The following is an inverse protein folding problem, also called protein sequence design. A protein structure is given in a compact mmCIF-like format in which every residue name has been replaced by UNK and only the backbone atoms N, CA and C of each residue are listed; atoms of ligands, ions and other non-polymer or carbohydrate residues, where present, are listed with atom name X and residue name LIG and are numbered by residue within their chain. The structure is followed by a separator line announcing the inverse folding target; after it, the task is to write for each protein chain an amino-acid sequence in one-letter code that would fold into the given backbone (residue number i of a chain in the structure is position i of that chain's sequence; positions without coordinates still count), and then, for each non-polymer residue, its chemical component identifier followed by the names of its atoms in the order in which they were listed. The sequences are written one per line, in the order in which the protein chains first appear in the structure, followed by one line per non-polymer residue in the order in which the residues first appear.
data_IF_006267164437
#
_entry.id   IF_006267164437
#
_cell.length_a   1.000
_cell.length_b   1.000
_cell.length_c   1.000
_cell.angle_alpha   90.00
_cell.angle_beta   90.00
_cell.angle_gamma   90.00
#
_symmetry.space_group_name_H-M   'P 1'
#
loop_
_entity.id
_entity.type
_entity.pdbx_description
1 polymer ?
#
# COMPACT_ATOMS: atom_id res chain seq x y z
N UNK A 1 63.72 42.55 10.88
CA UNK A 1 64.60 42.28 11.62
C UNK A 1 64.22 40.06 12.03
N UNK A 2 63.14 40.01 12.09
CA UNK A 2 62.51 38.92 12.68
C UNK A 2 62.87 37.86 11.46
N UNK A 3 62.19 38.86 9.94
CA UNK A 3 62.21 37.65 8.93
C UNK A 3 63.35 37.39 8.29
N UNK A 4 64.83 38.17 8.84
CA UNK A 4 66.14 38.01 8.88
C UNK A 4 66.52 37.39 9.86
N UNK A 5 66.16 37.20 10.79
CA UNK A 5 66.96 36.15 12.07
C UNK A 5 66.11 34.55 11.48
N UNK A 6 64.76 34.55 10.84
CA UNK A 6 64.35 33.52 10.61
C UNK A 6 65.18 32.87 9.49
N UNK A 7 65.19 33.73 8.32
CA UNK A 7 65.99 33.24 7.66
C UNK A 7 67.54 32.75 7.92
N UNK A 8 67.93 33.21 8.55
CA UNK A 8 69.48 32.84 9.20
C UNK A 8 69.85 31.64 10.20
N UNK A 9 68.03 31.55 10.44
CA UNK A 9 68.52 30.11 11.80
C UNK A 9 67.79 28.97 10.57
N UNK A 10 67.17 28.78 9.29
CA UNK A 10 66.73 28.37 8.08
C UNK A 10 68.38 27.82 7.37
N UNK A 11 69.34 28.58 7.14
CA UNK A 11 70.39 28.33 6.56
C UNK A 11 71.61 27.48 7.82
N UNK A 12 71.48 27.84 9.74
CA UNK A 12 72.75 27.68 10.00
C UNK A 12 72.16 25.92 10.18
N UNK A 13 70.90 25.26 10.37
CA UNK A 13 70.82 23.66 10.35
C UNK A 13 69.62 23.48 9.46
N UNK A 14 70.18 23.15 7.62
CA UNK A 14 69.16 23.08 6.45
C UNK A 14 68.60 21.59 6.56
N UNK A 15 69.03 20.65 7.20
CA UNK A 15 68.31 19.44 7.26
C UNK A 15 67.19 19.28 7.94
N UNK A 16 67.16 20.33 9.27
CA UNK A 16 66.40 20.58 10.44
C UNK A 16 65.29 21.66 9.67
N UNK A 17 65.49 22.26 8.90
CA UNK A 17 64.56 23.02 8.22
C UNK A 17 63.97 22.31 7.25
N UNK A 18 64.64 21.71 6.51
CA UNK A 18 64.03 20.84 5.45
C UNK A 18 62.95 19.92 5.99
N UNK A 19 63.39 18.85 7.27
CA UNK A 19 62.19 17.98 7.89
C UNK A 19 60.76 18.84 8.61
N UNK A 20 61.33 20.19 8.92
CA UNK A 20 60.16 20.71 8.83
C UNK A 20 59.23 21.39 8.32
N UNK A 21 59.82 22.04 7.27
CA UNK A 21 59.39 22.93 5.51
C UNK A 21 58.25 21.34 5.48
N UNK A 22 58.78 20.10 5.03
CA UNK A 22 58.19 18.72 4.24
C UNK A 22 57.16 18.24 5.36
N UNK A 23 57.23 18.32 6.88
CA UNK A 23 56.30 18.30 7.81
C UNK A 23 55.18 18.89 7.93
N UNK A 24 55.26 20.50 7.21
CA UNK A 24 54.37 21.60 7.99
C UNK A 24 53.66 21.40 6.24
N UNK A 25 54.41 21.42 5.00
CA UNK A 25 53.90 20.97 3.93
C UNK A 25 53.03 20.13 3.37
N UNK A 26 53.23 18.63 4.27
CA UNK A 26 52.59 17.55 3.98
C UNK A 26 51.51 17.54 5.12
N UNK A 27 51.69 18.41 6.15
CA UNK A 27 50.26 18.48 6.99
C UNK A 27 49.18 19.50 6.65
N UNK A 28 49.81 20.74 5.87
CA UNK A 28 48.70 21.31 5.39
C UNK A 28 48.56 21.09 4.14
N UNK A 29 49.23 19.95 3.03
CA UNK A 29 48.58 19.30 1.75
C UNK A 29 47.46 18.36 2.10
N UNK A 30 47.83 17.81 3.33
CA UNK A 30 46.43 16.50 3.66
C UNK A 30 45.62 17.63 4.43
N UNK A 31 45.42 18.34 5.24
CA UNK A 31 44.58 19.25 5.45
C UNK A 31 43.71 19.78 3.93
N UNK A 32 44.30 20.19 3.28
CA UNK A 32 43.24 21.02 2.05
C UNK A 32 43.09 19.84 1.48
N UNK A 33 43.50 18.58 1.22
CA UNK A 33 42.75 17.57 0.18
C UNK A 33 41.77 17.10 1.17
N UNK A 34 41.76 17.09 2.44
CA UNK A 34 40.69 16.56 3.58
C UNK A 34 39.46 17.98 3.16
N UNK A 35 39.89 18.61 3.33
CA UNK A 35 39.02 20.46 3.35
C UNK A 35 38.33 19.81 2.16
N UNK A 36 38.92 19.58 0.78
CA UNK A 36 38.56 19.83 -0.49
C UNK A 36 37.49 18.60 -0.60
N UNK A 37 38.08 17.39 -0.58
CA UNK A 37 36.84 15.78 -0.35
C UNK A 37 35.57 16.38 0.83
N UNK A 38 36.04 16.70 2.01
CA UNK A 38 34.79 17.32 2.54
C UNK A 38 33.50 18.47 2.04
N UNK A 39 34.34 19.28 1.25
CA UNK A 39 33.32 19.95 0.89
C UNK A 39 32.89 19.23 -0.60
N UNK A 40 33.37 18.62 -1.63
CA UNK A 40 33.14 17.85 -2.23
C UNK A 40 31.66 16.95 -1.95
N UNK A 41 32.38 16.20 -0.88
CA UNK A 41 31.01 15.26 -0.32
C UNK A 41 29.79 15.89 0.29
N UNK A 42 29.64 17.18 0.43
CA UNK A 42 28.87 18.27 1.13
C UNK A 42 28.06 18.58 0.16
N UNK A 43 28.79 19.23 -1.07
CA UNK A 43 28.12 19.76 -2.42
C UNK A 43 27.63 18.56 -3.22
N UNK A 44 28.32 17.06 -3.21
CA UNK A 44 27.63 16.35 -3.85
C UNK A 44 26.22 15.24 -3.06
N UNK A 45 26.46 15.78 -1.61
CA UNK A 45 25.74 15.55 -0.98
C UNK A 45 24.02 16.37 -0.79
N UNK A 46 24.78 17.88 -1.41
CA UNK A 46 23.35 18.78 -1.77
C UNK A 46 22.86 18.68 -3.64
N UNK A 47 23.95 17.92 -3.87
CA UNK A 47 23.07 17.56 -5.38
C UNK A 47 22.38 16.66 -5.79
N UNK A 48 20.56 17.39 -5.72
CA UNK A 48 19.14 16.65 -5.40
C UNK A 48 19.43 15.71 -6.29
N UNK A 49 20.38 15.76 -7.72
CA UNK A 49 20.28 15.33 -9.01
C UNK A 49 21.20 14.07 -8.91
N UNK A 50 21.76 13.35 -7.48
CA UNK A 50 21.97 12.66 -7.41
C UNK A 50 21.20 10.97 -6.73
N UNK A 51 20.00 11.76 -5.98
CA UNK A 51 18.81 11.52 -5.76
C UNK A 51 17.58 11.54 -6.22
N UNK A 52 17.35 11.29 -7.35
CA UNK A 52 16.06 11.14 -7.82
C UNK A 52 16.29 12.49 -9.03
N UNK A 53 16.84 13.45 -9.43
CA UNK A 53 16.76 14.26 -9.71
C UNK A 53 15.53 15.69 -9.94
N UNK A 54 14.89 15.74 -9.14
CA UNK A 54 14.21 16.63 -8.97
C UNK A 54 14.26 17.74 -7.47
N UNK A 55 13.20 18.79 -7.57
CA UNK A 55 13.37 19.59 -6.31
C UNK A 55 12.78 19.35 -5.60
N UNK A 56 11.70 17.95 -4.92
CA UNK A 56 11.40 16.95 -4.20
C UNK A 56 11.27 15.76 -4.25
N UNK A 57 12.30 15.23 -3.36
CA UNK A 57 12.19 13.57 -3.56
C UNK A 57 11.21 12.64 -2.22
N UNK A 58 10.49 11.64 -2.74
CA UNK A 58 10.04 11.41 -1.91
C UNK A 58 10.27 9.77 -2.04
N UNK A 59 10.81 9.15 -0.47
CA UNK A 59 11.20 8.33 -0.20
C UNK A 59 10.44 7.57 0.59
N UNK A 60 10.37 5.81 0.24
CA UNK A 60 10.25 5.29 2.37
C UNK A 60 10.59 5.62 3.48
N UNK A 61 9.36 5.71 4.27
CA UNK A 61 9.81 5.96 5.54
C UNK A 61 10.54 5.12 6.42
N UNK A 62 11.64 5.54 7.03
CA UNK A 62 12.61 4.80 7.92
C UNK A 62 14.25 4.67 7.09
N UNK A 63 14.00 5.04 5.51
CA UNK A 63 15.31 5.23 4.78
C UNK A 63 16.78 6.48 5.40
N UNK A 64 17.79 5.81 5.43
CA UNK A 64 19.17 6.55 6.08
C UNK A 64 19.16 7.42 4.86
N UNK A 65 19.39 8.57 4.54
CA UNK A 65 19.59 9.09 3.18
C UNK A 65 21.30 9.07 3.19
N UNK A 66 21.95 8.64 4.25
CA UNK A 66 23.67 8.93 4.10
C UNK A 66 23.77 7.53 3.83
N UNK A 67 22.97 6.47 4.50
CA UNK A 67 23.21 4.88 3.99
C UNK A 67 23.59 4.73 2.55
N UNK A 68 21.91 5.51 2.07
CA UNK A 68 21.47 5.67 0.30
C UNK A 68 23.11 6.05 -0.46
N UNK A 69 23.23 7.26 -0.13
CA UNK A 69 24.55 8.06 -0.58
C UNK A 69 25.61 7.29 -0.90
N UNK A 70 25.74 6.66 0.31
CA UNK A 70 27.09 5.38 0.04
C UNK A 70 27.22 4.54 -0.55
N UNK A 71 26.12 4.31 -1.11
CA UNK A 71 25.52 2.79 -1.98
C UNK A 71 25.02 1.56 -0.89
N UNK A 72 25.32 2.18 0.12
CA UNK A 72 25.21 1.01 1.23
C UNK A 72 23.58 0.32 1.47
N UNK A 73 22.53 0.63 0.71
CA UNK A 73 21.16 0.20 1.22
C UNK A 73 20.34 -0.54 -0.15
N UNK A 74 20.48 -1.59 -0.50
CA UNK A 74 19.30 -2.62 -1.30
C UNK A 74 18.10 -2.76 -0.43
N UNK A 75 16.77 -2.74 -0.97
CA UNK A 75 16.13 -3.07 -0.84
C UNK A 75 15.15 -2.00 0.25
N UNK A 76 15.00 -0.72 0.02
CA UNK A 76 13.96 0.12 0.48
C UNK A 76 13.47 0.65 -0.43
N UNK A 77 12.59 0.37 -1.28
CA UNK A 77 12.09 0.67 -2.43
C UNK A 77 9.97 0.75 -1.69
N UNK A 78 8.95 1.08 -2.13
CA UNK A 78 8.01 1.07 -2.50
C UNK A 78 7.38 0.34 -3.87
N UNK A 79 6.45 -0.07 -3.82
CA UNK A 79 5.73 -0.46 -5.02
C UNK A 79 5.60 0.40 -6.16
N UNK A 80 5.73 -0.04 -7.36
CA UNK A 80 5.71 1.43 -8.43
C UNK A 80 3.56 1.18 -8.61
N UNK A 81 3.32 0.60 -8.37
CA UNK A 81 1.68 1.27 -8.12
C UNK A 81 1.53 2.38 -6.88
N UNK A 82 2.64 2.18 -5.49
CA UNK A 82 2.38 3.52 -4.80
C UNK A 82 2.77 4.59 -5.48
N UNK A 83 3.48 4.64 -6.05
CA UNK A 83 4.62 5.83 -7.35
C UNK A 83 3.44 6.13 -7.95
N UNK A 84 2.45 5.09 -8.71
CA UNK A 84 1.24 5.46 -9.34
C UNK A 84 0.17 6.89 -8.95
N UNK A 85 0.34 6.22 -7.65
CA UNK A 85 -0.98 6.79 -6.78
C UNK A 85 -0.22 8.08 -6.43
N UNK A 86 0.94 8.18 -5.63
CA UNK A 86 1.51 9.64 -5.76
C UNK A 86 1.32 10.60 -6.68
N UNK A 87 1.49 9.75 -7.83
CA UNK A 87 1.74 10.20 -8.94
C UNK A 87 -0.06 11.15 -9.28
N UNK A 88 -0.79 10.47 -9.16
CA UNK A 88 -2.16 10.99 -9.26
C UNK A 88 -3.04 11.49 -7.75
N UNK A 89 -2.36 11.59 -6.76
CA UNK A 89 -2.81 12.36 -6.08
C UNK A 89 -2.03 13.88 -5.89
N UNK A 90 -0.74 13.79 -6.44
CA UNK A 90 -0.05 14.90 -7.16
C UNK A 90 -0.48 15.94 -8.21
N UNK A 91 -1.07 15.13 -9.00
CA UNK A 91 -1.51 16.14 -10.74
C UNK A 91 -3.16 15.97 -10.36
N UNK A 92 -3.72 14.93 -9.91
CA UNK A 92 -5.44 15.16 -9.54
C UNK A 92 -5.68 16.10 -8.43
N UNK A 93 -4.77 16.38 -7.34
CA UNK A 93 -5.79 17.26 -6.35
C UNK A 93 -5.40 18.56 -6.45
N UNK A 94 -6.65 19.15 -5.99
CA UNK A 94 -7.08 20.68 -6.39
C UNK A 94 -5.24 21.32 -5.56
N UNK A 95 -5.45 20.66 -4.97
CA UNK A 95 -3.90 21.65 -3.95
C UNK A 95 -2.93 21.39 -4.43
N UNK A 96 -2.56 20.43 -5.08
CA UNK A 96 -1.08 20.40 -6.00
C UNK A 96 -0.70 20.07 -7.28
N UNK A 97 -1.48 20.06 -7.85
CA UNK A 97 -1.79 20.40 -9.70
C UNK A 97 -1.24 21.33 -10.41
N UNK A 98 -1.16 22.92 -9.26
CA UNK A 98 -0.86 24.32 -10.00
C UNK A 98 0.42 24.56 -9.67
N UNK A 99 1.14 23.26 -8.46
CA UNK A 99 2.40 23.36 -8.19
C UNK A 99 3.61 22.79 -8.68
N UNK A 100 3.20 21.43 -8.77
CA UNK A 100 4.14 20.47 -9.45
C UNK A 100 3.94 20.35 -11.36
N UNK A 101 5.22 20.44 -11.29
CA UNK A 101 5.18 20.69 -13.29
C UNK A 101 5.43 19.16 -13.70
N UNK A 102 6.20 18.17 -12.88
CA UNK A 102 6.35 17.03 -13.38
C UNK A 102 6.96 16.10 -12.42
N UNK A 103 6.91 14.66 -12.40
CA UNK A 103 6.72 13.77 -11.53
C UNK A 103 7.22 12.32 -12.24
N UNK A 104 8.75 12.05 -11.83
CA UNK A 104 9.60 10.63 -12.60
C UNK A 104 9.37 9.60 -11.14
N UNK A 105 9.06 8.48 -11.33
CA UNK A 105 9.60 7.44 -10.60
C UNK A 105 10.41 6.76 -10.89
N UNK A 106 11.55 6.51 -9.86
CA UNK A 106 13.12 6.20 -10.29
C UNK A 106 13.05 5.03 -9.29
N UNK A 107 14.06 4.15 -9.68
CA UNK A 107 15.25 2.97 -8.63
C UNK A 107 16.44 3.26 -8.86
N UNK A 108 16.86 3.35 -7.95
CA UNK A 108 18.36 3.56 -8.47
C UNK A 108 19.48 2.32 -7.34
N UNK A 109 20.49 2.05 -7.51
CA UNK A 109 21.00 0.95 -7.13
C UNK A 109 20.56 -0.34 -6.32
N UNK A 110 19.35 -0.66 -7.17
CA UNK A 110 18.94 -2.08 -6.97
C UNK A 110 19.89 -3.19 -7.32
N UNK A 111 20.21 -3.98 -6.18
CA UNK A 111 20.87 -5.39 -6.39
C UNK A 111 20.25 -6.40 -7.09
N UNK A 112 20.50 -6.78 -7.82
CA UNK A 112 20.31 -7.77 -8.90
C UNK A 112 20.90 -9.45 -9.11
N UNK A 113 20.86 -10.46 -8.83
CA UNK A 113 21.33 -11.43 -8.73
C UNK A 113 21.41 -12.36 -10.56
N UNK A 114 21.92 -12.11 -11.24
CA UNK A 114 21.95 -12.31 -12.83
C UNK A 114 22.43 -13.52 -12.72
N UNK A 115 21.39 -14.94 -13.25
CA UNK A 115 21.55 -16.60 -13.59
C UNK A 115 22.21 -16.30 -14.92
N UNK A 116 23.37 -16.95 -15.18
CA UNK A 116 23.67 -16.92 -16.40
C UNK A 116 23.13 -18.22 -16.60
N UNK A 117 23.03 -18.79 -18.13
CA UNK A 117 22.82 -19.98 -18.89
C UNK A 117 23.98 -21.35 -18.63
N UNK A 118 25.14 -20.94 -18.27
CA UNK A 118 25.69 -21.82 -17.35
C UNK A 118 25.72 -22.16 -15.69
N UNK A 119 24.77 -21.24 -14.80
CA UNK A 119 24.74 -21.28 -13.67
C UNK A 119 25.64 -20.65 -12.51
N UNK A 120 26.19 -19.78 -13.07
CA UNK A 120 26.88 -18.76 -12.88
C UNK A 120 26.35 -17.82 -12.20
N UNK A 121 26.56 -16.89 -11.19
CA UNK A 121 25.38 -15.90 -10.23
C UNK A 121 26.34 -14.57 -10.50
N UNK A 122 26.01 -13.63 -11.26
CA UNK A 122 26.01 -12.22 -11.14
C UNK A 122 25.85 -11.13 -10.64
N UNK A 123 26.23 -10.43 -9.70
CA UNK A 123 25.44 -9.48 -8.79
C UNK A 123 26.15 -8.33 -10.01
N UNK A 124 24.95 -7.86 -9.97
CA UNK A 124 24.92 -5.98 -10.44
C UNK A 124 23.64 -4.83 -9.55
N UNK A 125 24.56 -3.76 -9.80
CA UNK A 125 23.28 -3.02 -9.68
C UNK A 125 22.66 -2.33 -10.82
N UNK A 126 21.20 -1.82 -10.79
CA UNK A 126 20.56 -1.63 -11.50
C UNK A 126 19.81 -0.67 -11.73
N UNK A 127 19.66 0.30 -12.25
CA UNK A 127 18.32 1.66 -12.18
C UNK A 127 17.01 1.22 -12.43
N UNK A 128 16.37 2.13 -12.91
CA UNK A 128 15.00 1.89 -13.78
C UNK A 128 14.34 3.08 -13.32
N UNK A 129 13.94 3.55 -14.60
CA UNK A 129 13.36 5.01 -14.69
C UNK A 129 12.09 5.04 -15.85
N UNK A 130 11.04 5.67 -15.83
CA UNK A 130 9.97 5.69 -16.92
C UNK A 130 10.51 7.09 -17.80
N UNK A 131 11.06 6.58 -18.94
CA UNK A 131 11.69 7.67 -19.77
C UNK A 131 10.92 8.95 -19.80
N UNK A 132 9.77 9.14 -20.66
CA UNK A 132 9.16 10.31 -21.09
C UNK A 132 8.54 10.83 -19.25
N UNK A 133 8.52 9.97 -18.20
CA UNK A 133 8.63 11.10 -16.91
C UNK A 133 9.95 11.61 -16.61
N UNK A 134 10.74 10.92 -16.66
CA UNK A 134 12.19 11.18 -16.65
C UNK A 134 12.38 12.61 -17.41
N UNK A 135 12.29 12.61 -18.41
CA UNK A 135 12.25 13.56 -19.63
C UNK A 135 11.63 14.73 -19.46
N UNK A 136 10.08 14.66 -18.74
CA UNK A 136 9.13 15.68 -18.43
C UNK A 136 9.95 17.04 -17.02
N UNK A 137 11.01 15.88 -16.12
CA UNK A 137 11.39 16.67 -15.53
C UNK A 137 12.51 16.83 -15.28
N UNK A 138 13.25 16.56 -16.08
CA UNK A 138 14.51 16.99 -16.90
C UNK A 138 14.51 18.09 -17.40
N UNK A 139 13.33 18.30 -18.53
CA UNK A 139 13.02 19.79 -18.82
C UNK A 139 12.34 20.50 -17.70
N UNK A 140 11.60 20.14 -16.90
CA UNK A 140 11.13 21.11 -16.02
C UNK A 140 12.28 21.98 -15.13
N UNK A 141 13.67 21.05 -14.70
CA UNK A 141 15.04 21.64 -14.62
C UNK A 141 16.00 22.23 -15.37
N UNK A 142 15.94 22.04 -16.80
CA UNK A 142 16.06 22.30 -17.94
C UNK A 142 17.40 21.74 -17.86
N UNK A 143 17.63 20.98 -18.01
CA UNK A 143 18.16 19.41 -17.95
C UNK A 143 17.95 19.07 -19.23
N UNK A 144 19.43 18.52 -20.04
CA UNK A 144 19.12 17.51 -21.23
C UNK A 144 19.19 16.00 -20.60
N UNK A 145 17.22 15.60 -21.27
CA UNK A 145 17.46 14.52 -21.37
C UNK A 145 17.86 13.29 -22.31
N UNK A 146 18.22 12.12 -21.90
CA UNK A 146 18.01 11.03 -22.72
C UNK A 146 17.00 10.93 -23.95
N UNK A 147 17.29 10.36 -25.44
CA UNK A 147 16.95 10.12 -25.78
C UNK A 147 15.79 8.72 -25.61
N UNK A 148 15.57 8.54 -24.56
CA UNK A 148 14.72 7.30 -24.16
C UNK A 148 13.66 7.11 -24.95
N UNK A 149 12.54 6.18 -24.97
CA UNK A 149 11.35 5.86 -25.79
C UNK A 149 10.45 4.98 -24.78
N UNK A 150 9.51 5.36 -24.33
CA UNK A 150 8.49 4.18 -23.05
C UNK A 150 8.62 2.88 -24.11
N UNK A 151 8.73 2.02 -23.05
CA UNK A 151 8.19 0.59 -23.38
C UNK A 151 6.76 0.57 -23.14
N UNK A 152 6.02 -0.65 -23.68
CA UNK A 152 4.87 -0.48 -23.88
C UNK A 152 4.04 -0.50 -22.19
N UNK A 153 5.31 -1.30 -21.12
CA UNK A 153 4.69 -1.62 -19.75
C UNK A 153 4.89 0.29 -19.57
N UNK A 154 5.72 0.77 -19.49
CA UNK A 154 5.77 2.42 -18.94
C UNK A 154 4.06 2.79 -19.81
N UNK A 155 4.35 2.67 -21.21
CA UNK A 155 3.56 3.64 -21.59
C UNK A 155 2.12 3.28 -21.05
N UNK A 156 1.86 1.73 -20.35
CA UNK A 156 0.70 1.37 -20.09
C UNK A 156 1.13 2.02 -18.46
N UNK A 157 1.93 1.91 -17.93
CA UNK A 157 2.00 3.03 -16.79
C UNK A 157 1.76 4.62 -16.83
N UNK A 158 2.15 5.23 -17.73
CA UNK A 158 1.62 6.60 -17.69
C UNK A 158 0.29 6.51 -18.12
N UNK A 159 -0.22 6.14 -18.71
CA UNK A 159 -2.01 6.48 -19.24
C UNK A 159 -2.86 5.03 -19.26
N UNK A 160 -2.74 4.56 -17.86
CA UNK A 160 -3.46 3.21 -17.77
C UNK A 160 -5.07 3.65 -18.46
N UNK A 161 -5.66 2.33 -18.64
CA UNK A 161 -7.17 2.53 -18.61
C UNK A 161 -7.66 2.00 -17.73
N UNK A 162 -9.27 2.68 -17.59
CA UNK A 162 -9.52 2.18 -16.29
C UNK A 162 -9.37 0.77 -15.48
N UNK A 163 -10.29 -0.15 -17.05
CA UNK A 163 -9.70 -1.17 -16.17
C UNK A 163 -8.60 -1.63 -15.44
N UNK A 164 -7.53 -1.35 -16.23
CA UNK A 164 -6.28 -1.88 -15.71
C UNK A 164 -6.12 -1.46 -14.31
N UNK A 165 -6.21 -0.16 -14.16
CA UNK A 165 -6.18 0.04 -12.33
C UNK A 165 -6.99 -0.74 -11.70
N UNK A 166 -8.60 -0.98 -12.33
CA UNK A 166 -8.89 -1.94 -10.85
C UNK A 166 -8.38 -3.14 -11.57
N UNK A 167 -7.81 -4.04 -12.30
CA UNK A 167 -6.78 -5.01 -12.49
C UNK A 167 -5.92 -5.21 -11.54
N UNK A 168 -5.40 -3.93 -11.99
CA UNK A 168 -4.28 -4.19 -10.78
C UNK A 168 -4.09 -3.82 -9.11
N UNK A 169 -5.45 -2.92 -8.99
CA UNK A 169 -5.76 -2.24 -7.69
C UNK A 169 -6.35 -3.52 -6.74
N UNK A 170 -7.07 -5.21 -7.62
CA UNK A 170 -8.16 -5.47 -6.97
C UNK A 170 -8.03 -7.31 -7.56
N UNK A 171 -6.69 -7.41 -7.99
CA UNK A 171 -6.16 -9.17 -8.85
C UNK A 171 -6.47 -9.88 -7.40
N UNK A 172 -6.76 -11.04 -7.68
CA UNK A 172 -5.68 -12.16 -6.72
C UNK A 172 -4.50 -12.05 -6.52
N UNK A 173 -3.98 -12.54 -5.34
CA UNK A 173 -2.73 -13.08 -5.32
C UNK A 173 -2.36 -14.24 -5.36
N UNK A 174 -1.14 -14.65 -5.24
CA UNK A 174 -0.81 -16.05 -5.13
C UNK A 174 -0.58 -15.94 -3.83
N UNK A 175 -0.94 -16.97 -2.98
CA UNK A 175 -0.11 -17.14 -1.55
C UNK A 175 1.09 -17.12 -1.49
N UNK A 176 2.03 -16.24 -0.94
CA UNK A 176 3.53 -16.31 -0.72
C UNK A 176 3.83 -17.34 -0.02
N UNK A 177 3.46 -18.23 0.67
CA UNK A 177 3.76 -19.22 1.43
C UNK A 177 2.66 -20.64 1.76
N UNK A 178 3.69 -21.82 1.75
CA UNK A 178 3.02 -23.05 2.06
C UNK A 178 2.01 -23.20 3.86
N UNK A 179 1.36 -21.54 3.62
CA UNK A 179 0.64 -22.14 5.32
C UNK A 179 -1.30 -22.42 5.08
N UNK A 180 -1.59 -23.15 5.31
CA UNK A 180 -3.00 -23.43 6.16
C UNK A 180 -4.13 -22.21 6.24
N UNK A 181 -3.34 -21.18 7.46
CA UNK A 181 -4.25 -20.39 7.70
C UNK A 181 -4.08 -18.81 6.45
N UNK A 182 -3.77 -18.86 5.59
CA UNK A 182 -3.74 -18.04 4.15
C UNK A 182 -5.19 -17.98 3.80
N UNK A 183 -5.54 -16.60 3.81
CA UNK A 183 -6.58 -16.55 3.20
C UNK A 183 -6.61 -15.23 2.31
N UNK A 184 -8.09 -15.43 1.30
CA UNK A 184 -8.02 -13.97 0.63
C UNK A 184 -9.51 -14.00 0.22
N UNK A 185 -10.01 -12.37 0.49
CA UNK A 185 -11.43 -12.49 0.13
C UNK A 185 -12.10 -10.72 -0.55
N UNK A 186 -12.68 -10.88 -1.10
CA UNK A 186 -13.86 -9.97 -1.45
C UNK A 186 -14.93 -9.95 -0.36
N UNK A 187 -15.08 -8.53 -0.08
CA UNK A 187 -15.82 -8.22 1.08
C UNK A 187 -16.72 -6.90 0.65
N UNK A 188 -18.00 -7.26 0.65
CA UNK A 188 -18.91 -6.15 0.21
C UNK A 188 -20.15 -6.07 1.42
N UNK A 189 -20.42 -4.63 1.83
CA UNK A 189 -21.47 -4.06 2.28
C UNK A 189 -22.23 -3.12 1.17
N UNK A 190 -23.97 -3.20 2.26
CA UNK A 190 -24.76 -2.87 0.95
C UNK A 190 -25.76 -2.01 1.87
N UNK A 191 -25.94 -0.93 1.99
CA UNK A 191 -26.99 -0.26 3.16
C UNK A 191 -28.77 -0.21 2.09
N UNK A 192 -29.25 -1.74 2.14
CA UNK A 192 -30.46 -1.70 1.97
C UNK A 192 -31.88 -0.54 2.35
N UNK A 193 -31.42 -0.33 3.46
CA UNK A 193 -32.51 0.88 4.00
C UNK A 193 -32.33 1.40 5.69
N UNK A 194 -33.06 1.95 6.11
CA UNK A 194 -32.89 2.30 7.56
C UNK A 194 -32.69 0.96 8.11
N UNK A 195 -31.75 0.45 9.11
CA UNK A 195 -31.16 -0.63 9.80
C UNK A 195 -31.09 -2.02 9.01
N UNK A 196 -31.24 -1.67 8.02
CA UNK A 196 -31.33 -3.26 6.66
C UNK A 196 -30.11 -3.51 6.32
N UNK A 197 -28.95 -4.07 6.26
CA UNK A 197 -27.77 -4.40 5.65
C UNK A 197 -27.55 -5.67 4.88
N UNK A 198 -26.57 -5.49 4.15
CA UNK A 198 -26.19 -6.74 3.56
C UNK A 198 -24.34 -6.89 3.47
N UNK A 199 -23.92 -8.16 4.39
CA UNK A 199 -22.88 -8.25 4.16
C UNK A 199 -22.74 -9.56 3.38
N UNK A 200 -21.59 -9.27 2.30
CA UNK A 200 -21.22 -10.72 1.87
C UNK A 200 -19.65 -10.68 1.40
N UNK A 201 -19.23 -12.18 1.83
CA UNK A 201 -17.76 -12.13 1.52
C UNK A 201 -17.71 -13.35 0.70
N UNK A 202 -16.87 -13.21 -0.48
CA UNK A 202 -16.35 -14.42 -0.94
C UNK A 202 -15.04 -14.65 -0.78
N UNK A 203 -14.67 -15.61 -0.62
CA UNK A 203 -13.32 -16.46 0.51
C UNK A 203 -12.72 -17.40 -0.38
N UNK A 204 -11.63 -17.14 -0.46
CA UNK A 204 -10.26 -18.85 -0.77
C UNK A 204 -9.77 -18.72 0.35
N UNK A 205 -9.04 -20.06 0.85
CA UNK A 205 -8.13 -20.19 2.07
C UNK A 205 -7.49 -21.51 1.88
N UNK A 206 -6.28 -21.63 2.61
CA UNK A 206 -6.07 -22.89 2.73
C UNK A 206 -4.40 -22.98 1.69
N UNK A 207 -3.67 -23.97 1.71
CA UNK A 207 -2.56 -24.33 0.95
C UNK A 207 -2.76 -24.51 -0.77
N UNK A 208 -3.58 -23.44 -1.47
CA UNK A 208 -3.46 -23.52 -2.64
C UNK A 208 -2.37 -24.43 -3.22
N UNK A 209 -0.60 -23.87 -3.05
CA UNK A 209 0.20 -24.76 -4.40
C UNK A 209 0.29 -26.25 -4.12
N UNK A 210 -0.61 -26.63 -3.08
CA UNK A 210 -0.39 -28.30 -2.65
C UNK A 210 -1.82 -28.92 -2.61
N UNK A 211 -3.00 -28.13 -2.99
CA UNK A 211 -3.90 -28.19 -3.54
C UNK A 211 -5.12 -28.77 -1.99
N UNK A 212 -4.71 -27.99 -0.97
CA UNK A 212 -5.20 -28.41 0.32
C UNK A 212 -6.02 -26.74 0.63
N UNK A 213 -7.32 -26.51 0.11
CA UNK A 213 -7.73 -25.33 0.32
C UNK A 213 -8.90 -25.31 -0.67
N UNK A 214 -10.07 -24.53 -0.48
CA UNK A 214 -11.01 -24.16 -0.60
C UNK A 214 -11.48 -23.01 -0.30
N UNK A 215 -12.82 -22.53 -0.96
CA UNK A 215 -13.89 -21.59 -0.38
C UNK A 215 -15.06 -21.44 0.02
N UNK A 216 -15.71 -19.91 0.44
CA UNK A 216 -16.77 -20.21 1.08
C UNK A 216 -17.18 -19.12 0.48
N UNK A 217 -18.47 -18.99 0.90
CA UNK A 217 -18.92 -17.66 0.11
C UNK A 217 -20.39 -17.22 1.70
N UNK A 218 -20.01 -16.50 2.56
CA UNK A 218 -20.33 -16.17 3.47
C UNK A 218 -21.14 -14.72 3.22
N UNK A 219 -22.59 -14.74 4.05
CA UNK A 219 -23.47 -13.87 3.81
C UNK A 219 -24.53 -13.74 4.98
N UNK A 220 -24.32 -12.01 5.66
CA UNK A 220 -25.66 -11.71 6.83
C UNK A 220 -26.45 -10.79 6.05
N UNK A 221 -27.79 -10.89 6.53
CA UNK A 221 -28.69 -9.65 6.63
C UNK A 221 -28.82 -9.74 7.68
N UNK A 222 -28.96 -7.84 8.04
CA UNK A 222 -28.77 -7.20 9.02
C UNK A 222 -30.81 -7.06 8.98
N UNK A 223 -31.61 -7.43 9.31
CA UNK A 223 -33.34 -7.11 9.48
C UNK A 223 -33.06 -5.70 9.68
N UNK A 224 -34.27 -5.02 9.37
CA UNK A 224 -35.06 -3.49 10.27
C UNK A 224 -34.77 -3.63 11.90
N UNK A 225 -35.72 -4.84 12.01
CA UNK A 225 -35.80 -5.19 13.62
C UNK A 225 -34.61 -5.38 14.76
N UNK A 226 -33.18 -5.45 13.74
CA UNK A 226 -31.89 -5.20 13.90
C UNK A 226 -31.55 -6.76 14.67
N UNK A 227 -32.34 -7.94 13.86
CA UNK A 227 -31.99 -9.23 13.82
C UNK A 227 -31.25 -9.75 12.58
N UNK A 228 -30.36 -11.23 12.54
CA UNK A 228 -29.35 -11.23 11.74
C UNK A 228 -29.96 -12.76 11.19
N UNK A 229 -30.06 -12.81 9.79
CA UNK A 229 -29.86 -13.82 9.39
C UNK A 229 -28.27 -14.14 8.29
N UNK A 230 -27.97 -15.70 8.60
CA UNK A 230 -26.62 -15.60 8.17
C UNK A 230 -26.89 -17.23 6.89
N UNK A 231 -26.15 -16.58 6.25
CA UNK A 231 -26.46 -17.95 5.09
C UNK A 231 -24.78 -18.21 4.95
N UNK A 232 -24.67 -19.32 4.46
CA UNK A 232 -22.98 -19.52 4.36
C UNK A 232 -23.00 -21.01 3.06
N UNK A 233 -22.47 -20.88 2.08
CA UNK A 233 -21.85 -21.82 1.02
C UNK A 233 -20.40 -22.30 0.53
N UNK A 234 -19.89 -23.09 1.38
CA UNK A 234 -18.97 -24.33 1.13
C UNK A 234 -18.47 -24.66 -0.31
N UNK A 235 -17.14 -24.58 -0.92
CA UNK A 235 -17.14 -24.40 -2.09
C UNK A 235 -16.12 -25.68 -2.00
N UNK A 236 -15.39 -26.42 -2.56
CA UNK A 236 -14.51 -27.67 -2.73
C UNK A 236 -13.62 -27.09 -4.13
N UNK A 237 -12.42 -27.19 -3.92
CA UNK A 237 -11.01 -26.42 -4.88
C UNK A 237 -11.47 -26.64 -6.70
N UNK A 238 -12.19 -27.81 -6.54
CA UNK A 238 -12.63 -28.26 -8.27
C UNK A 238 -13.20 -27.03 -8.74
N UNK A 239 -14.83 -26.84 -7.97
CA UNK A 239 -15.18 -25.58 -8.43
C UNK A 239 -15.03 -23.97 -8.46
N UNK A 240 -13.78 -24.20 -7.83
CA UNK A 240 -13.00 -22.69 -7.90
C UNK A 240 -12.44 -22.65 -8.73
N UNK A 241 -12.73 -21.14 -9.31
CA UNK A 241 -11.81 -20.49 -10.21
C UNK A 241 -11.43 -18.99 -10.08
N UNK A 242 -10.14 -18.93 -10.21
CA UNK A 242 -9.84 -17.24 -9.53
C UNK A 242 -9.19 -16.88 -10.61
N UNK A 243 -8.49 -15.53 -10.95
CA UNK A 243 -7.71 -14.81 -12.03
C UNK A 243 -6.95 -14.17 -10.96
N UNK A 244 -5.52 -14.52 -11.35
CA UNK A 244 -4.30 -13.46 -10.85
C UNK A 244 -4.15 -12.67 -11.44
N UNK A 245 -4.64 -12.01 -12.39
CA UNK A 245 -4.53 -10.92 -13.32
C UNK A 245 -5.84 -9.54 -12.80
N UNK A 246 -6.84 -10.09 -12.67
CA UNK A 246 -7.93 -9.49 -12.20
C UNK A 246 -8.84 -9.83 -11.08
N UNK A 247 -9.57 -8.62 -10.89
CA UNK A 247 -10.93 -9.42 -9.95
C UNK A 247 -12.17 -10.27 -10.87
N UNK A 248 -11.68 -11.63 -10.49
CA UNK A 248 -12.87 -12.38 -11.51
C UNK A 248 -12.64 -13.88 -10.37
N UNK A 249 -13.52 -13.70 -9.85
CA UNK A 249 -13.45 -15.29 -8.43
C UNK A 249 -15.12 -15.65 -9.02
N UNK A 250 -14.73 -17.03 -9.46
CA UNK A 250 -16.36 -17.91 -9.25
C UNK A 250 -15.66 -19.31 -8.23
N UNK A 251 -17.04 -19.63 -7.24
CA UNK A 251 -17.51 -20.24 -6.32
C UNK A 251 -18.83 -20.81 -6.16
N UNK A 252 -18.47 -21.83 -6.97
CA UNK A 252 -19.49 -22.69 -7.40
C UNK A 252 -20.29 -21.65 -8.06
N UNK A 253 -21.96 -21.34 -7.51
CA UNK A 253 -22.78 -21.04 -8.44
C UNK A 253 -22.68 -19.53 -8.11
N UNK A 254 -21.88 -18.96 -7.28
CA UNK A 254 -21.40 -17.49 -7.07
C UNK A 254 -20.39 -16.95 -7.86
N UNK A 255 -20.40 -15.66 -7.59
CA UNK A 255 -19.14 -15.02 -8.67
C UNK A 255 -18.96 -13.45 -8.03
N UNK A 256 -17.89 -13.39 -8.45
CA UNK A 256 -17.53 -11.94 -8.42
C UNK A 256 -16.83 -11.28 -9.59
N UNK A 257 -17.06 -10.57 -10.15
CA UNK A 257 -16.40 -10.19 -11.46
C UNK A 257 -16.23 -8.52 -11.23
N UNK A 258 -15.27 -7.99 -11.94
CA UNK A 258 -14.99 -6.73 -11.80
C UNK A 258 -14.65 -6.34 -13.29
N UNK A 259 -15.92 -5.48 -14.12
CA UNK A 259 -15.39 -5.18 -15.38
C UNK A 259 -16.11 -4.05 -15.13
N UNK A 260 -15.41 -3.02 -16.37
CA UNK A 260 -15.74 -2.20 -16.76
C UNK A 260 -16.08 -0.46 -16.02
N UNK A 261 -15.09 -1.03 -14.78
CA UNK A 261 -15.34 -0.10 -13.61
C UNK A 261 -16.73 -0.38 -12.25
N UNK A 262 -17.17 -1.49 -12.68
CA UNK A 262 -18.15 -2.01 -11.73
C UNK A 262 -18.17 -3.53 -11.41
N UNK A 263 -18.43 -3.88 -9.94
CA UNK A 263 -18.36 -4.99 -9.65
C UNK A 263 -20.07 -5.83 -9.92
N UNK A 264 -19.80 -6.97 -10.59
CA UNK A 264 -20.85 -7.31 -11.03
C UNK A 264 -21.18 -9.09 -10.05
N UNK A 265 -21.69 -8.74 -8.93
CA UNK A 265 -21.89 -9.63 -7.75
C UNK A 265 -22.98 -10.82 -7.79
N UNK A 266 -22.64 -12.47 -7.64
CA UNK A 266 -23.81 -13.15 -7.62
C UNK A 266 -23.74 -13.66 -6.72
N UNK A 267 -24.84 -14.53 -5.77
CA UNK A 267 -23.81 -14.94 -4.54
C UNK A 267 -25.67 -15.96 -4.53
N UNK A 268 -25.07 -17.02 -3.94
CA UNK A 268 -26.52 -18.34 -3.30
C UNK A 268 -25.41 -18.82 -2.26
N UNK A 269 -26.16 -18.90 -1.35
CA UNK A 269 -25.75 -19.30 -0.36
C UNK A 269 -27.14 -19.92 1.28
N UNK A 270 -27.11 -20.95 1.76
CA UNK A 270 -28.16 -21.02 2.89
C UNK A 270 -27.97 -20.89 4.19
N UNK A 271 -29.00 -21.27 4.76
CA UNK A 271 -28.84 -21.36 6.10
C UNK A 271 -30.21 -21.15 7.35
N UNK A 272 -30.19 -21.29 8.62
CA UNK A 272 -31.27 -21.64 9.36
C UNK A 272 -32.66 -20.94 8.24
N UNK A 273 -32.42 -19.72 8.18
CA UNK A 273 -33.76 -19.18 7.71
C UNK A 273 -34.10 -19.45 6.12
N UNK A 274 -33.54 -20.50 5.65
CA UNK A 274 -33.94 -21.13 4.34
C UNK A 274 -32.68 -20.52 3.30
N UNK A 275 -33.09 -20.32 1.95
CA UNK A 275 -31.87 -19.85 0.88
C UNK A 275 -31.51 -18.13 0.93
N UNK A 276 -30.58 -17.72 0.55
CA UNK A 276 -30.63 -16.48 0.36
C UNK A 276 -29.83 -16.39 -1.32
N UNK A 277 -30.14 -15.19 -2.17
CA UNK A 277 -29.47 -15.43 -3.00
C UNK A 277 -29.80 -13.89 -3.94
N UNK A 278 -28.08 -13.01 -4.11
CA UNK A 278 -28.12 -11.87 -4.47
C UNK A 278 -27.43 -11.75 -6.12
N UNK A 279 -27.83 -10.63 -6.73
CA UNK A 279 -27.64 -10.62 -8.30
C UNK A 279 -27.27 -8.77 -8.08
N UNK A 280 -25.93 -8.52 -7.69
CA UNK A 280 -26.05 -7.27 -7.74
C UNK A 280 -24.96 -6.52 -8.23
N UNK A 281 -25.26 -5.35 -8.58
CA UNK A 281 -24.17 -4.21 -9.50
C UNK A 281 -23.57 -2.93 -8.21
N UNK A 282 -21.95 -3.30 -8.09
CA UNK A 282 -21.53 -2.08 -7.58
C UNK A 282 -21.26 -1.30 -8.16
N UNK A 283 -20.95 0.02 -8.16
CA UNK A 283 -20.27 0.63 -8.72
C UNK A 283 -19.49 1.98 -7.98
N UNK A 284 -17.97 1.67 -7.52
CA UNK A 284 -17.13 2.65 -7.27
C UNK A 284 -17.46 4.05 -7.30
N UNK A 285 -17.49 4.86 -6.39
CA UNK A 285 -17.45 5.91 -6.37
C UNK A 285 -15.93 6.74 -6.87
N UNK A 286 -15.99 7.47 -7.88
CA UNK A 286 -14.78 8.34 -8.52
C UNK A 286 -13.82 8.80 -6.99
N UNK A 287 -12.63 8.50 -7.16
CA UNK A 287 -11.41 9.29 -6.22
C UNK A 287 -12.32 8.49 -4.63
N UNK A 288 -12.88 7.53 -4.39
CA UNK A 288 -13.29 7.08 -2.91
C UNK A 288 -12.99 5.95 -3.15
N UNK A 289 -11.63 5.76 -2.82
CA UNK A 289 -10.83 4.24 -2.56
C UNK A 289 -9.48 4.74 -1.78
N UNK A 290 -9.07 3.19 -1.04
CA UNK A 290 -7.81 2.96 -0.38
C UNK A 290 -6.91 2.42 -1.39
N UNK A 291 -5.64 2.67 -1.33
CA UNK A 291 -4.93 2.50 -2.44
C UNK A 291 -4.40 0.62 -1.85
N UNK A 292 -3.63 -0.14 -2.18
CA UNK A 292 -3.35 -1.37 -1.86
C UNK A 292 -2.02 -1.33 -0.67
N UNK A 293 -2.25 -1.75 0.63
CA UNK A 293 -1.00 -2.09 1.48
C UNK A 293 -1.13 -3.38 1.84
N UNK A 294 0.25 -3.53 2.08
CA UNK A 294 0.74 -5.03 2.62
C UNK A 294 1.57 -4.92 3.58
N UNK A 295 1.48 -5.50 4.42
CA UNK A 295 2.73 -5.82 5.76
C UNK A 295 3.18 -7.12 5.58
N UNK A 296 4.51 -7.19 5.71
CA UNK A 296 5.02 -8.39 5.12
C UNK A 296 5.97 -8.74 6.25
N UNK A 297 6.24 -9.41 7.00
CA UNK A 297 7.59 -10.08 8.29
C UNK A 297 7.21 -11.50 8.48
N UNK A 298 8.31 -12.01 7.98
CA UNK A 298 8.58 -13.27 7.81
C UNK A 298 7.93 -14.09 7.07
N UNK A 299 7.07 -14.92 8.05
CA UNK A 299 6.03 -15.70 7.58
C UNK A 299 4.54 -15.18 7.32
N UNK A 300 4.39 -13.51 8.33
CA UNK A 300 3.54 -12.90 8.26
C UNK A 300 2.85 -12.26 7.25
N UNK A 301 1.98 -12.09 6.99
CA UNK A 301 1.52 -11.44 5.75
C UNK A 301 0.12 -10.96 6.11
N UNK A 302 0.09 -9.47 5.46
CA UNK A 302 -1.64 -8.80 6.18
C UNK A 302 -1.44 -8.11 4.96
N UNK A 303 -2.56 -7.72 3.85
CA UNK A 303 -2.56 -7.08 3.07
C UNK A 303 -3.75 -6.72 2.79
N UNK A 304 -4.30 -5.41 2.36
CA UNK A 304 -5.67 -5.30 1.82
C UNK A 304 -5.98 -3.64 0.91
N UNK A 305 -6.64 -3.94 0.14
CA UNK A 305 -7.23 -2.30 -0.67
C UNK A 305 -8.40 -2.71 -0.44
N UNK A 306 -9.41 -1.44 -0.56
CA UNK A 306 -10.08 -0.61 -0.74
C UNK A 306 -10.50 0.10 -1.78
N UNK A 307 -10.92 -0.78 -2.94
CA UNK A 307 -11.52 -0.33 -4.24
C UNK A 307 -12.42 0.75 -4.07
N UNK A 308 -13.98 0.46 -3.69
CA UNK A 308 -14.96 1.31 -3.21
C UNK A 308 -15.37 1.47 -1.72
N UNK A 309 -14.37 2.39 -1.10
CA UNK A 309 -14.35 3.03 0.17
C UNK A 309 -16.21 4.19 0.24
N UNK A 310 -16.52 4.85 -1.12
CA UNK A 310 -17.79 4.68 -1.32
C UNK A 310 -18.38 3.63 -2.74
N UNK A 311 -19.33 3.47 -2.30
CA UNK A 311 -19.46 2.62 -3.68
C UNK A 311 -21.38 2.73 -3.54
N UNK A 312 -21.72 2.43 -4.97
CA UNK A 312 -23.15 2.54 -5.15
C UNK A 312 -23.57 1.00 -5.74
N UNK A 313 -24.82 0.27 -4.55
CA UNK A 313 -25.75 -1.10 -5.26
C UNK A 313 -27.15 -0.80 -6.03
N UNK A 314 -27.00 -1.90 -7.23
CA UNK A 314 -28.28 -1.81 -7.56
C UNK A 314 -28.33 -2.68 -7.61
N UNK A 315 -29.53 -4.06 -8.06
CA UNK A 315 -30.05 -5.21 -8.31
C UNK A 315 -31.07 -5.36 -6.71
N UNK A 316 -30.45 -7.01 -7.03
CA UNK A 316 -31.65 -7.64 -6.24
C UNK A 316 -31.02 -8.05 -5.16
N UNK A 317 -31.80 -8.24 -3.89
CA UNK A 317 -31.26 -9.47 -3.15
C UNK A 317 -32.16 -9.77 -1.94
N UNK A 318 -32.58 -11.32 -1.72
CA UNK A 318 -33.11 -12.38 -1.35
C UNK A 318 -32.89 -13.00 -0.29
N UNK A 319 -33.66 -13.29 1.12
CA UNK A 319 -33.22 -14.16 2.20
C UNK A 319 -34.44 -14.35 2.37
N UNK A 320 -34.57 -15.77 2.94
CA UNK A 320 -35.49 -16.67 3.20
C UNK A 320 -37.29 -15.96 2.62
N UNK A 321 -37.16 -16.39 1.53
CA UNK A 321 -38.34 -15.70 0.36
C UNK A 321 -38.51 -14.48 0.63
N UNK A 322 -38.02 -13.50 1.13
CA UNK A 322 -38.39 -12.00 0.80
C UNK A 322 -37.03 -11.43 0.06
N UNK A 323 -37.27 -10.67 -0.76
CA UNK A 323 -36.84 -10.10 -2.15
C UNK A 323 -36.76 -8.70 -1.61
N UNK A 324 -35.98 -7.46 -1.81
CA UNK A 324 -35.62 -6.11 -1.85
C UNK A 324 -34.51 -6.01 -3.47
N UNK A 325 -35.80 -4.75 -4.00
CA UNK A 325 -35.25 -4.36 -5.20
C UNK A 325 -34.42 -3.06 -4.63
N UNK A 326 -32.73 -3.12 -4.79
CA UNK A 326 -31.89 -2.12 -4.74
C UNK A 326 -31.63 -1.17 -5.96
N UNK A 327 -31.79 0.25 -5.59
CA UNK A 327 -31.50 1.59 -6.72
C UNK A 327 -30.62 2.12 -5.90
N UNK A 328 -28.92 2.27 -6.54
CA UNK A 328 -28.27 3.12 -5.81
C UNK A 328 -27.98 3.25 -4.21
N UNK A 329 -28.41 2.38 -3.86
CA UNK A 329 -28.27 1.95 -2.59
C UNK A 329 -26.71 2.36 -2.25
N UNK A 330 -26.47 2.66 -0.68
CA UNK A 330 -25.05 3.03 -0.58
C UNK A 330 -24.43 2.08 -0.74
N UNK A 331 -22.81 1.59 -0.71
CA UNK A 331 -22.18 0.42 -0.75
C UNK A 331 -20.60 0.81 -0.35
N UNK A 332 -20.11 -0.66 0.26
CA UNK A 332 -19.06 -0.12 0.28
C UNK A 332 -17.79 -1.55 -0.07
N UNK A 333 -16.63 -1.71 -0.72
CA UNK A 333 -16.28 -3.26 -1.17
C UNK A 333 -14.72 -2.88 -0.45
N UNK A 334 -14.07 -3.90 0.21
CA UNK A 334 -12.83 -3.97 0.11
C UNK A 334 -12.22 -5.49 -0.12
N UNK A 335 -11.02 -5.55 -0.25
CA UNK A 335 -9.85 -6.79 -0.47
C UNK A 335 -8.99 -7.21 0.45
N UNK A 336 -9.13 -8.34 1.09
CA UNK A 336 -8.36 -8.81 1.95
C UNK A 336 -7.70 -10.27 1.31
N UNK A 337 -5.97 -9.74 1.87
CA UNK A 337 -5.20 -11.18 2.04
C UNK A 337 -4.15 -11.40 2.90
N UNK A 338 -4.12 -12.56 3.09
CA UNK A 338 -2.34 -12.82 4.25
C UNK A 338 -2.64 -14.27 4.85
N UNK A 339 -1.76 -13.97 5.45
CA UNK A 339 -1.68 -15.29 6.86
C UNK A 339 -2.36 -14.68 8.31
N UNK A 340 -3.38 -15.45 8.24
CA UNK A 340 -4.30 -14.92 9.17
C UNK A 340 -4.02 -15.93 10.94
N UNK A 341 -3.42 -16.81 10.81
CA UNK A 341 -2.63 -17.16 12.51
C UNK A 341 -2.62 -16.35 13.52
N UNK A 342 -3.65 -16.16 14.30
CA UNK A 342 -3.43 -15.83 16.04
C UNK A 342 -3.43 -14.15 15.56
N UNK A 343 -4.06 -13.68 14.44
CA UNK A 343 -4.07 -12.18 14.23
C UNK A 343 -5.40 -11.79 14.62
N UNK A 344 -5.46 -10.42 15.51
CA UNK A 344 -7.05 -9.58 15.64
C UNK A 344 -6.59 -8.75 14.99
N UNK A 345 -7.79 -7.70 14.68
CA UNK A 345 -7.53 -7.22 13.17
C UNK A 345 -8.97 -5.96 14.18
N UNK A 346 -9.06 -4.06 14.10
CA UNK A 346 -10.27 -3.46 14.05
C UNK A 346 -10.23 -3.19 12.49
N UNK A 347 -11.71 -2.94 12.01
CA UNK A 347 -11.74 -2.06 10.57
C UNK A 347 -13.06 -0.97 11.01
N UNK A 348 -13.41 -0.44 10.20
CA UNK A 348 -14.43 0.31 10.06
C UNK A 348 -14.47 1.19 8.55
N UNK A 349 -15.54 1.90 8.52
CA UNK A 349 -15.94 2.29 7.19
C UNK A 349 -16.91 3.75 7.45
N UNK A 350 -17.03 4.48 6.90
CA UNK A 350 -18.09 5.41 6.77
C UNK A 350 -17.94 6.04 5.87
N UNK A 351 -19.11 6.37 4.82
CA UNK A 351 -19.22 7.21 3.45
C UNK A 351 -20.24 7.80 3.60
N UNK A 352 -20.17 9.60 3.20
CA UNK A 352 -21.26 10.53 2.99
C UNK A 352 -21.18 11.17 1.99
N UNK A 353 -21.47 12.44 1.53
CA UNK A 353 -21.91 12.92 0.07
C UNK A 353 -20.53 13.50 0.05
N UNK A 354 -19.94 14.04 0.82
CA UNK A 354 -17.98 14.78 0.65
C UNK A 354 -17.44 14.44 1.00
N UNK A 355 -17.45 13.43 2.27
CA UNK A 355 -16.63 12.90 3.02
C UNK A 355 -16.49 11.31 2.93
N UNK A 356 -15.53 10.77 3.26
CA UNK A 356 -15.33 9.12 3.52
C UNK A 356 -14.00 8.97 4.41
N UNK A 357 -14.85 8.02 5.56
CA UNK A 357 -13.61 7.28 6.48
C UNK A 357 -13.57 6.28 6.09
N UNK A 358 -12.13 5.79 6.50
CA UNK A 358 -11.51 4.52 6.62
C UNK A 358 -10.53 4.19 7.63
N UNK A 359 -11.01 3.21 8.79
CA UNK A 359 -9.95 3.48 9.81
C UNK A 359 -9.51 1.86 9.91
N UNK A 360 -8.62 1.54 10.22
CA UNK A 360 -7.58 -0.07 10.21
C UNK A 360 -6.48 -0.43 10.78
N UNK A 361 -6.58 -1.63 11.17
CA UNK A 361 -5.28 -2.06 11.48
C UNK A 361 -5.70 -3.55 12.08
N UNK A 362 -4.22 -4.44 11.89
CA UNK A 362 -4.05 -5.61 12.20
C UNK A 362 -3.27 -5.77 13.54
N UNK A 363 -3.49 -6.25 15.03
CA UNK A 363 -3.11 -6.78 15.93
C UNK A 363 -1.87 -7.81 14.60
N UNK A 364 -0.89 -7.90 14.44
CA UNK A 364 0.14 -8.82 14.56
C UNK A 364 0.40 -9.79 15.48
N UNK A 365 1.02 -11.43 15.49
CA UNK A 365 1.22 -12.07 16.48
C UNK A 365 2.25 -11.10 17.48
N UNK A 366 2.96 -11.47 18.33
CA UNK A 366 3.88 -10.90 19.67
C UNK A 366 5.40 -11.18 18.51
N UNK A 367 5.69 -12.42 17.75
CA UNK A 367 6.25 -12.95 17.06
C UNK A 367 7.19 -11.65 16.06
N UNK A 368 5.73 -10.55 15.73
CA UNK A 368 6.12 -9.60 14.15
C UNK A 368 6.29 -8.64 15.19
N UNK A 369 7.71 -8.08 15.01
CA UNK A 369 8.06 -7.19 15.86
C UNK A 369 8.27 -5.87 15.00
N UNK A 370 7.64 -5.57 13.63
CA UNK A 370 7.45 -4.77 12.92
C UNK A 370 5.94 -3.76 13.39
N UNK A 371 6.05 -3.07 14.09
CA UNK A 371 5.03 -2.41 15.00
C UNK A 371 4.14 -2.45 13.23
N UNK A 372 2.99 -2.53 13.65
CA UNK A 372 1.71 -2.32 12.77
C UNK A 372 0.98 -1.28 12.75
N UNK A 373 1.01 -0.43 11.86
CA UNK A 373 0.40 1.72 12.04
C UNK A 373 -1.29 0.80 11.96
N UNK A 374 -1.93 1.17 13.41
CA UNK A 374 -3.35 1.26 13.23
C UNK A 374 -3.38 2.95 12.48
N UNK A 375 -4.29 2.99 11.26
CA UNK A 375 -4.77 4.13 10.83
C UNK A 375 -6.15 4.78 10.28
N UNK A 376 -5.97 5.92 10.45
CA UNK A 376 -7.29 6.80 10.45
C UNK A 376 -6.79 7.13 8.79
N UNK A 377 -7.65 6.90 7.32
CA UNK A 377 -7.65 8.04 6.29
C UNK A 377 -9.18 8.85 6.08
N UNK A 378 -9.38 9.99 5.91
CA UNK A 378 -10.44 10.70 5.81
C UNK A 378 -9.78 11.01 4.13
N UNK A 379 -11.17 10.94 3.29
CA UNK A 379 -11.24 10.85 1.86
C UNK A 379 -12.02 11.98 1.81
N UNK A 380 -12.08 13.00 0.79
CA UNK A 380 -13.05 14.15 0.70
C UNK A 380 -13.49 13.72 -1.30
N UNK A 381 -14.38 14.51 -1.19
CA UNK A 381 -15.32 14.37 -2.63
C UNK A 381 -14.63 14.95 -3.80
N UNK A 382 -13.24 15.31 -3.67
CA UNK A 382 -12.23 15.73 -4.49
C UNK A 382 -11.02 14.72 -4.45
N UNK A 383 -10.79 13.79 -4.02
CA UNK A 383 -9.71 12.64 -3.40
C UNK A 383 -9.04 12.97 -2.60
N UNK A 384 -8.91 14.17 -1.97
CA UNK A 384 -8.05 14.74 -1.51
C UNK A 384 -7.84 13.83 0.35
N UNK A 385 -7.06 13.44 0.40
CA UNK A 385 -6.81 12.20 1.45
C UNK A 385 -5.66 12.79 2.49
N UNK A 386 -5.99 12.10 3.98
CA UNK A 386 -5.24 12.45 5.09
C UNK A 386 -5.19 10.99 5.94
N UNK A 387 -3.93 10.69 6.10
CA UNK A 387 -3.81 9.62 6.84
C UNK A 387 -2.60 9.92 8.24
N UNK A 388 -3.95 9.38 8.86
CA UNK A 388 -3.47 10.18 10.40
C UNK A 388 -3.06 8.42 11.02
N UNK A 389 -1.92 8.55 11.98
CA UNK A 389 -1.59 7.23 12.41
C UNK A 389 -2.05 7.45 13.78
N UNK A 390 -2.77 6.35 14.71
CA UNK A 390 -3.15 6.87 16.03
C UNK A 390 -2.32 6.06 16.91
N UNK A 391 -1.78 5.85 17.93
CA UNK A 391 -1.16 5.63 18.97
C UNK A 391 -1.78 5.00 19.96
N UNK A 392 -3.34 5.25 20.16
CA UNK A 392 -4.20 4.16 20.96
C UNK A 392 -5.78 4.43 20.43
N UNK A 393 -6.27 3.23 21.01
CA UNK A 393 -7.13 3.17 20.88
C UNK A 393 -7.90 2.47 22.35
N UNK A 394 -8.74 3.31 22.77
CA UNK A 394 -9.39 3.27 23.77
C UNK A 394 -11.08 2.56 23.87
N UNK A 395 -11.50 1.62 24.43
CA UNK A 395 -13.04 1.14 24.38
C UNK A 395 -13.66 1.23 26.02
N UNK A 396 -14.85 1.70 25.66
CA UNK A 396 -15.51 1.75 26.59
C UNK A 396 -16.94 0.67 26.65
N UNK A 397 -16.95 0.56 28.14
CA UNK A 397 -18.62 -0.35 28.09
C UNK A 397 -18.32 -2.06 27.31
N UNK A 398 -18.79 -2.82 27.59
CA UNK A 398 -18.79 -3.94 27.11
C UNK A 398 -20.30 -4.54 26.90
N UNK A 399 -20.87 -4.86 25.87
CA UNK A 399 -22.07 -5.05 25.13
C UNK A 399 -21.72 -6.48 24.59
N UNK A 400 -22.54 -7.68 25.46
CA UNK A 400 -22.86 -8.82 24.49
C UNK A 400 -23.07 -8.61 23.03
N UNK A 401 -22.57 -8.88 21.77
CA UNK A 401 -21.92 -8.73 20.78
C UNK A 401 -23.75 -9.37 20.15
N UNK A 402 -24.57 -8.81 19.85
CA UNK A 402 -26.28 -8.65 19.84
C UNK A 402 -26.28 -10.37 19.05
N UNK A 403 -27.25 -11.17 19.56
CA UNK A 403 -27.81 -12.32 18.90
C UNK A 403 -27.39 -13.45 19.56
N UNK A 404 -28.07 -14.79 19.39
CA UNK A 404 -28.13 -15.55 20.46
C UNK A 404 -26.39 -16.16 20.35
N UNK A 405 -25.87 -16.08 18.86
CA UNK A 405 -24.40 -16.75 18.58
C UNK A 405 -23.43 -15.61 19.44
N UNK A 406 -23.88 -14.88 19.27
CA UNK A 406 -22.81 -13.54 20.02
C UNK A 406 -22.72 -14.38 21.52
N UNK A 407 -23.92 -14.71 22.23
CA UNK A 407 -23.88 -14.84 23.65
C UNK A 407 -23.13 -16.60 23.93
N UNK A 408 -23.18 -17.32 23.15
CA UNK A 408 -22.66 -18.72 22.67
C UNK A 408 -21.34 -18.51 22.59
N UNK A 409 -20.44 -17.76 21.73
CA UNK A 409 -19.31 -17.10 21.51
C UNK A 409 -17.92 -16.40 22.86
N UNK A 410 -19.38 -15.58 23.47
CA UNK A 410 -18.37 -14.77 24.99
C UNK A 410 -17.94 -13.79 24.26
N UNK A 411 -17.88 -13.36 23.04
CA UNK A 411 -17.56 -11.89 22.36
C UNK A 411 -18.14 -11.16 22.95
N UNK A 412 -17.70 -10.22 23.51
CA UNK A 412 -17.94 -8.64 23.74
C UNK A 412 -17.45 -7.75 22.88
N UNK A 413 -19.03 -6.67 22.33
CA UNK A 413 -18.70 -5.33 21.70
C UNK A 413 -18.36 -4.12 22.62
N UNK A 414 -17.37 -3.40 22.38
CA UNK A 414 -17.50 -2.15 22.85
C UNK A 414 -18.73 -1.39 22.94
N UNK A 415 -19.29 -0.56 23.59
CA UNK A 415 -20.32 0.36 23.41
C UNK A 415 -19.67 1.68 22.93
N UNK A 416 -18.39 1.95 23.57
CA UNK A 416 -17.77 3.20 22.51
C UNK A 416 -16.21 3.29 22.54
N UNK A 417 -16.20 3.40 21.32
CA UNK A 417 -14.41 3.26 21.42
C UNK A 417 -14.44 4.66 20.75
N UNK A 418 -12.84 4.93 21.43
CA UNK A 418 -12.61 6.81 20.94
C UNK A 418 -10.90 6.10 20.44
N UNK A 419 -10.55 6.73 19.15
CA UNK A 419 -9.10 6.69 18.53
C UNK A 419 -8.78 8.08 18.62
N UNK A 420 -7.35 7.95 19.29
CA UNK A 420 -6.38 9.30 19.14
C UNK A 420 -5.26 9.01 17.75
N UNK A 421 -5.13 10.03 17.14
CA UNK A 421 -4.16 9.82 16.20
C UNK A 421 -3.78 11.24 16.34
N UNK A 422 -2.29 11.98 16.67
CA UNK A 422 -1.29 12.78 16.16
C UNK A 422 -1.16 12.69 14.76
N UNK A 423 -1.36 13.58 13.81
CA UNK A 423 -0.50 13.88 12.69
C UNK A 423 1.04 14.14 13.25
N UNK A 424 1.85 13.20 12.29
CA UNK A 424 3.24 12.80 12.52
C UNK A 424 3.94 14.68 11.54
N UNK A 425 4.58 15.41 12.76
CA UNK A 425 5.05 17.19 12.34
C UNK A 425 4.32 17.96 13.71
N UNK A 426 3.27 17.30 14.40
CA UNK A 426 2.43 18.44 15.35
C UNK A 426 3.39 17.62 16.60
N UNK A 427 4.43 18.35 16.88
CA UNK A 427 5.01 18.02 18.57
C UNK A 427 5.02 19.57 19.17
#
# INVERSE_FOLDING_TARGET
MIATLAFRHLRVKPLRSLFLLLGFSLGVGVMVVLLSVGEAMLDQSRDVSLIGGGEVTVLPEGIDIEAMRSGGVSGMFFGIDRARYLTRVVFGGPRHRDIVRAVAPAIENEVLYLATRRGDTVVVRAGGEIPSRAAAVAAALDLRAGVWRDSEADSAWVAPTVQRLYDELDRFHIPPVRDTSWGEWHYFNVIAGPGEWWYLSYLIGGEVPTGRWGGQVLLTHRRPDGGYDRFTAGVPAERIRFDTTRADLVLGESRVEQRDGEYRLRARARGPAGDAALDLVIRPLPRRYFPPAELRADAFVSGYVVPGLGARASGRACAAGRCVELSDAPAYHDHNWGVWRSVTWEWGAASGSWLSLLYGGVYAPDSVTAGTPFFLTLVDSLGARQVLRFREVSYEGSRAAGGAAGREAGVLAPERFEIMGTREGDT
#
